data_IF_032920919790
#
_entry.id   IF_032920919790
#
_cell.length_a   1.000
_cell.length_b   1.000
_cell.length_c   1.000
_cell.angle_alpha   90.00
_cell.angle_beta   90.00
_cell.angle_gamma   90.00
#
_symmetry.space_group_name_H-M   'P 1'
#
loop_
_entity.id
_entity.type
_entity.pdbx_description
1 polymer ?
#
# COMPACT_ATOMS: atom_id res chain seq x y z
N UNK A 1 -37.06 -13.68 -16.42
CA UNK A 1 -35.35 -13.09 -16.46
C UNK A 1 -35.53 -12.11 -15.09
N UNK A 2 -35.54 -12.90 -13.98
CA UNK A 2 -34.94 -11.89 -12.76
C UNK A 2 -33.84 -11.31 -12.80
N UNK A 3 -34.16 -9.45 -13.03
CA UNK A 3 -32.98 -8.40 -12.64
C UNK A 3 -31.91 -9.32 -10.79
N UNK A 4 -31.33 -9.42 -11.31
CA UNK A 4 -30.23 -9.61 -10.08
C UNK A 4 -30.27 -8.26 -9.53
N UNK A 5 -30.53 -7.81 -8.46
CA UNK A 5 -30.51 -6.64 -8.02
C UNK A 5 -29.02 -6.21 -7.89
N UNK A 6 -27.95 -5.25 -8.32
CA UNK A 6 -26.50 -5.08 -8.52
C UNK A 6 -26.78 -4.67 -7.30
N UNK A 7 -25.99 -5.60 -6.36
CA UNK A 7 -25.35 -4.72 -4.67
C UNK A 7 -24.47 -3.94 -5.16
N UNK A 8 -24.82 -2.61 -4.34
CA UNK A 8 -23.91 -1.48 -4.34
C UNK A 8 -22.49 -1.78 -3.71
N UNK A 9 -21.49 -1.17 -4.20
CA UNK A 9 -19.93 -0.82 -3.57
C UNK A 9 -20.14 -1.29 -2.37
N UNK A 10 -20.72 -0.41 -1.80
CA UNK A 10 -21.03 0.05 -0.29
C UNK A 10 -21.16 -1.35 0.80
N UNK A 11 -21.80 -1.82 -0.17
CA UNK A 11 -22.38 -3.13 0.35
C UNK A 11 -22.00 -4.47 0.29
N UNK A 12 -20.98 -4.96 -0.30
CA UNK A 12 -20.13 -5.89 -0.42
C UNK A 12 -19.59 -6.07 0.59
N UNK A 13 -20.08 -7.54 1.27
CA UNK A 13 -19.49 -7.69 2.59
C UNK A 13 -17.67 -8.40 2.51
N UNK A 14 -17.21 -7.51 2.87
CA UNK A 14 -15.26 -7.68 2.69
C UNK A 14 -14.55 -9.04 4.03
N UNK A 15 -15.86 -9.15 4.66
CA UNK A 15 -15.48 -10.32 5.94
C UNK A 15 -16.51 -10.35 6.87
N UNK A 16 -16.46 -11.50 7.69
CA UNK A 16 -16.72 -12.10 8.82
C UNK A 16 -16.04 -12.37 9.91
N UNK A 17 -17.10 -11.87 11.03
CA UNK A 17 -16.37 -12.28 12.60
C UNK A 17 -17.50 -13.50 13.22
N UNK A 18 -17.16 -14.32 13.35
CA UNK A 18 -18.51 -15.36 13.78
C UNK A 18 -19.94 -15.08 12.86
N UNK A 19 -21.18 -14.47 13.62
CA UNK A 19 -22.16 -14.86 12.55
C UNK A 19 -22.29 -13.04 11.91
N UNK A 20 -21.55 -12.44 12.44
CA UNK A 20 -21.45 -10.60 11.78
C UNK A 20 -20.93 -10.61 10.84
N UNK A 21 -21.14 -10.09 9.42
CA UNK A 21 -20.75 -9.35 8.67
C UNK A 21 -20.48 -7.77 8.65
N UNK A 22 -19.58 -7.41 7.56
CA UNK A 22 -18.92 -6.50 7.70
C UNK A 22 -18.93 -6.49 6.41
N UNK A 23 -19.12 -5.12 5.77
CA UNK A 23 -19.03 -4.78 4.36
C UNK A 23 -17.96 -3.63 4.34
N UNK A 24 -18.05 -2.90 2.77
CA UNK A 24 -16.82 -1.87 2.38
C UNK A 24 -16.93 -0.84 3.20
N UNK A 25 -18.58 -0.75 3.55
CA UNK A 25 -18.78 0.73 4.09
C UNK A 25 -18.26 0.56 5.48
N UNK A 26 -17.95 -0.52 6.10
CA UNK A 26 -17.81 -0.89 7.26
C UNK A 26 -16.08 -0.53 7.40
N UNK A 27 -15.07 -1.16 6.41
CA UNK A 27 -13.92 -0.94 6.28
C UNK A 27 -13.72 0.52 5.99
N UNK A 28 -14.13 1.04 5.40
CA UNK A 28 -14.04 2.57 5.14
C UNK A 28 -14.38 3.52 6.42
N UNK A 29 -15.48 2.94 7.30
CA UNK A 29 -15.74 3.59 8.43
C UNK A 29 -15.06 3.70 9.21
N UNK A 30 -14.40 2.39 9.52
CA UNK A 30 -13.20 2.34 10.18
C UNK A 30 -11.86 2.89 9.82
N UNK A 31 -11.46 2.96 8.73
CA UNK A 31 -10.44 3.93 8.22
C UNK A 31 -10.24 5.13 8.79
N UNK A 32 -11.60 5.50 8.57
CA UNK A 32 -12.19 7.03 8.67
C UNK A 32 -11.71 7.49 10.25
N UNK A 33 -12.46 6.55 11.04
CA UNK A 33 -12.26 6.46 12.62
C UNK A 33 -10.90 6.15 12.82
N UNK A 34 -10.00 5.79 11.93
CA UNK A 34 -8.54 5.30 12.21
C UNK A 34 -7.77 6.94 11.82
N UNK A 35 -8.11 7.78 10.69
CA UNK A 35 -7.63 8.94 10.08
C UNK A 35 -6.38 8.65 9.36
N UNK A 36 -7.08 6.87 8.73
CA UNK A 36 -6.31 6.42 7.41
C UNK A 36 -6.89 6.52 6.27
N UNK A 37 -7.57 7.78 5.94
CA UNK A 37 -9.15 7.62 5.17
C UNK A 37 -8.33 9.01 4.11
N UNK A 38 -8.37 10.07 4.83
CA UNK A 38 -8.39 11.33 4.09
C UNK A 38 -7.42 11.43 3.08
N UNK A 39 -6.32 10.83 2.85
CA UNK A 39 -4.74 11.23 1.57
C UNK A 39 -5.59 9.96 0.86
N UNK A 40 -6.20 9.21 0.63
CA UNK A 40 -7.08 8.43 -0.59
C UNK A 40 -8.16 9.29 -0.91
N UNK A 41 -8.92 9.99 -0.19
CA UNK A 41 -9.70 10.92 -0.62
C UNK A 41 -9.58 11.93 -1.54
N UNK A 42 -8.34 12.49 -0.87
CA UNK A 42 -7.62 13.55 -1.64
C UNK A 42 -7.41 13.44 -2.65
N UNK A 43 -6.34 11.86 -2.78
CA UNK A 43 -5.90 11.55 -3.75
C UNK A 43 -7.05 10.98 -5.09
N UNK A 44 -8.27 10.77 -4.62
CA UNK A 44 -9.07 11.03 -5.46
C UNK A 44 -10.24 11.72 -6.16
N UNK A 45 -10.02 12.89 -5.45
CA UNK A 45 -10.36 14.29 -5.47
C UNK A 45 -9.42 14.89 -6.91
N UNK A 46 -8.31 14.65 -6.63
CA UNK A 46 -7.16 14.60 -7.70
C UNK A 46 -7.57 14.35 -8.98
N UNK A 47 -7.99 13.21 -8.80
CA UNK A 47 -8.33 12.21 -9.81
C UNK A 47 -9.30 12.63 -11.11
N UNK A 48 -10.70 13.00 -10.11
CA UNK A 48 -11.95 13.42 -10.76
C UNK A 48 -11.14 15.11 -11.58
N UNK A 49 -10.64 15.62 -10.77
CA UNK A 49 -10.48 16.95 -10.93
C UNK A 49 -9.62 16.88 -12.49
N UNK A 50 -9.03 15.85 -12.33
CA UNK A 50 -8.03 15.68 -13.94
C UNK A 50 -8.30 15.32 -15.04
N UNK A 51 -9.44 14.40 -14.75
CA UNK A 51 -10.42 13.83 -15.60
C UNK A 51 -11.56 15.11 -16.00
N UNK A 52 -12.11 15.72 -15.64
CA UNK A 52 -12.53 17.12 -15.50
C UNK A 52 -12.10 18.27 -16.71
N UNK A 53 -10.67 18.25 -16.15
CA UNK A 53 -9.75 19.05 -16.99
C UNK A 53 -9.36 18.58 -17.80
N UNK A 54 -9.12 17.05 -18.22
CA UNK A 54 -8.80 16.46 -19.80
C UNK A 54 -9.56 17.25 -20.59
N UNK A 55 -11.14 16.74 -20.44
CA UNK A 55 -12.35 16.94 -20.87
C UNK A 55 -12.42 18.41 -21.44
N UNK A 56 -12.40 19.32 -20.21
CA UNK A 56 -12.03 20.69 -20.70
C UNK A 56 -10.96 21.31 -21.85
N UNK A 57 -10.10 20.30 -21.85
CA UNK A 57 -8.78 20.65 -22.82
C UNK A 57 -9.09 19.95 -23.87
N UNK A 58 -10.24 19.04 -23.94
CA UNK A 58 -10.33 18.30 -25.31
C UNK A 58 -9.04 17.23 -25.58
N UNK A 59 -8.46 16.21 -24.43
CA UNK A 59 -7.09 15.77 -24.05
C UNK A 59 -7.30 14.50 -24.88
N UNK A 60 -6.72 14.24 -26.04
CA UNK A 60 -7.04 13.31 -26.88
C UNK A 60 -6.77 11.44 -25.87
N UNK A 61 -6.94 10.53 -25.37
CA UNK A 61 -6.87 9.94 -25.05
C UNK A 61 -6.03 8.90 -25.42
N UNK A 62 -4.83 8.09 -25.19
CA UNK A 62 -4.49 7.01 -25.69
C UNK A 62 -5.10 5.35 -25.01
N UNK A 63 -6.08 4.94 -25.87
CA UNK A 63 -6.57 3.97 -26.03
C UNK A 63 -5.77 3.04 -25.74
N UNK A 64 -4.61 2.93 -26.32
CA UNK A 64 -3.61 1.47 -26.34
C UNK A 64 -2.86 1.36 -25.01
N UNK A 65 -2.57 2.67 -24.13
CA UNK A 65 -1.97 2.88 -22.83
C UNK A 65 -3.23 2.21 -21.93
N UNK A 66 -4.02 3.08 -21.90
CA UNK A 66 -5.31 2.71 -20.97
C UNK A 66 -5.91 0.96 -21.14
N UNK A 67 -6.05 0.33 -22.39
CA UNK A 67 -6.21 -0.96 -22.62
C UNK A 67 -4.83 -2.25 -22.23
N UNK A 68 -4.14 -1.37 -22.48
CA UNK A 68 -2.70 -2.03 -21.26
C UNK A 68 -2.39 -2.13 -19.92
N UNK A 69 -3.00 -1.23 -19.48
CA UNK A 69 -3.01 -0.63 -18.00
C UNK A 69 -4.24 -1.46 -17.20
N UNK A 70 -5.60 -1.74 -18.13
CA UNK A 70 -6.48 -2.31 -18.03
C UNK A 70 -5.86 -4.46 -18.34
N UNK A 71 -5.42 -4.59 -19.24
CA UNK A 71 -4.74 -5.91 -19.29
C UNK A 71 -4.23 -6.27 -18.33
N UNK A 72 -3.22 -5.15 -17.66
CA UNK A 72 -2.13 -5.90 -16.88
C UNK A 72 -3.08 -5.97 -15.39
N UNK A 73 -4.04 -5.45 -14.97
CA UNK A 73 -4.97 -5.43 -13.79
C UNK A 73 -5.54 -6.73 -14.18
N UNK A 74 -6.02 -7.09 -15.34
CA UNK A 74 -6.76 -8.82 -15.36
C UNK A 74 -5.56 -9.66 -15.25
N UNK A 75 -4.74 -9.72 -15.86
CA UNK A 75 -3.50 -10.64 -15.54
C UNK A 75 -3.06 -10.50 -14.00
N UNK A 76 -2.81 -9.88 -13.34
CA UNK A 76 -3.08 -9.51 -11.71
C UNK A 76 -3.60 -10.49 -11.06
N UNK A 77 -5.02 -10.30 -11.54
CA UNK A 77 -6.22 -10.87 -10.85
C UNK A 77 -6.41 -12.30 -10.92
N UNK A 78 -5.36 -12.91 -12.43
CA UNK A 78 -5.90 -14.17 -12.50
C UNK A 78 -6.96 -14.37 -14.06
N UNK A 79 -7.49 -12.68 -14.45
CA UNK A 79 -8.80 -12.22 -14.84
C UNK A 79 -8.83 -12.77 -16.78
N UNK A 80 -8.35 -13.92 -17.12
CA UNK A 80 -7.79 -14.45 -18.14
C UNK A 80 -9.26 -14.16 -19.66
N UNK A 81 -10.10 -14.43 -18.91
CA UNK A 81 -11.20 -14.30 -20.14
C UNK A 81 -12.67 -13.02 -19.37
N UNK A 82 -13.22 -12.38 -20.32
CA UNK A 82 -14.14 -11.56 -20.16
C UNK A 82 -15.02 -11.79 -19.53
N UNK A 83 -15.74 -13.50 -19.02
CA UNK A 83 -16.79 -13.85 -18.49
C UNK A 83 -15.82 -13.86 -16.66
N UNK A 84 -14.60 -14.08 -16.97
CA UNK A 84 -14.02 -13.98 -15.28
C UNK A 84 -14.22 -12.33 -14.81
N UNK A 85 -14.04 -11.78 -16.38
CA UNK A 85 -13.83 -9.90 -15.30
C UNK A 85 -14.86 -9.75 -14.90
N UNK A 86 -16.16 -10.00 -15.71
CA UNK A 86 -17.27 -9.64 -15.53
C UNK A 86 -17.88 -10.29 -13.83
N UNK A 87 -17.59 -11.53 -13.85
CA UNK A 87 -18.21 -11.96 -12.92
C UNK A 87 -17.27 -11.79 -11.38
N UNK A 88 -16.16 -11.16 -11.89
CA UNK A 88 -15.09 -10.91 -10.87
C UNK A 88 -15.70 -8.84 -10.33
N UNK A 89 -16.31 -8.62 -11.35
CA UNK A 89 -16.68 -7.04 -10.86
C UNK A 89 -17.92 -7.32 -10.34
N UNK A 90 -19.04 -8.02 -11.18
CA UNK A 90 -20.19 -8.15 -10.37
C UNK A 90 -20.29 -8.99 -8.85
N UNK A 91 -19.61 -9.51 -8.69
CA UNK A 91 -19.20 -9.69 -7.49
C UNK A 91 -18.79 -8.72 -6.08
N UNK A 92 -18.31 -8.01 -6.65
CA UNK A 92 -17.68 -6.48 -5.96
C UNK A 92 -18.59 -5.20 -6.11
N UNK A 93 -20.31 -5.22 -7.24
CA UNK A 93 -21.06 -4.75 -7.21
C UNK A 93 -20.30 -3.28 -8.04
N UNK A 94 -19.46 -3.91 -9.12
CA UNK A 94 -18.83 -3.32 -10.31
C UNK A 94 -19.48 -3.55 -11.29
N UNK A 95 -19.70 -2.46 -12.11
CA UNK A 95 -19.70 -2.67 -13.38
C UNK A 95 -18.70 -2.47 -14.47
N UNK A 96 -18.69 -3.33 -16.05
CA UNK A 96 -17.63 -2.89 -16.62
C UNK A 96 -17.35 -1.05 -17.23
N UNK A 97 -18.02 -0.21 -17.02
CA UNK A 97 -18.21 1.20 -17.07
C UNK A 97 -17.39 1.45 -16.03
N UNK A 98 -17.66 0.94 -14.73
CA UNK A 98 -17.12 1.67 -13.50
C UNK A 98 -15.54 0.75 -13.89
N UNK A 99 -15.20 -0.11 -14.22
CA UNK A 99 -13.49 -0.73 -14.68
C UNK A 99 -13.21 0.18 -15.77
N UNK A 100 -14.10 1.16 -16.93
CA UNK A 100 -13.33 1.33 -17.98
C UNK A 100 -12.99 2.71 -17.77
N UNK A 101 -14.26 3.31 -16.66
CA UNK A 101 -13.78 4.68 -16.30
C UNK A 101 -12.55 4.71 -15.02
N UNK A 102 -12.51 3.69 -14.18
CA UNK A 102 -11.56 3.77 -13.54
C UNK A 102 -10.20 4.17 -14.14
N UNK A 103 -9.64 3.40 -15.00
CA UNK A 103 -8.34 3.33 -15.95
C UNK A 103 -8.11 4.79 -16.87
N UNK A 104 -9.17 5.29 -17.38
CA UNK A 104 -9.48 6.59 -18.27
C UNK A 104 -8.79 7.47 -17.57
N UNK A 105 -9.10 7.53 -15.86
CA UNK A 105 -9.45 8.44 -14.87
C UNK A 105 -7.95 8.69 -14.60
N UNK A 106 -7.09 6.96 -14.28
CA UNK A 106 -5.84 7.08 -14.03
C UNK A 106 -4.73 7.25 -15.02
N UNK A 107 -5.32 7.31 -16.16
CA UNK A 107 -4.37 7.82 -17.48
C UNK A 107 -4.22 9.36 -17.32
N UNK A 108 -5.71 10.04 -16.87
CA UNK A 108 -5.75 11.49 -16.98
C UNK A 108 -5.25 12.22 -15.91
N UNK A 109 -5.33 11.65 -14.79
CA UNK A 109 -4.54 11.85 -13.53
C UNK A 109 -2.84 12.02 -13.91
N UNK A 110 -1.97 10.84 -14.45
CA UNK A 110 -1.15 10.57 -15.33
C UNK A 110 -0.57 12.03 -16.37
N UNK A 111 -1.24 11.74 -17.29
CA UNK A 111 -1.00 13.27 -17.48
C UNK A 111 -0.84 14.41 -17.58
N UNK A 112 -1.74 14.35 -16.78
CA UNK A 112 -2.41 16.28 -15.91
C UNK A 112 -1.62 16.14 -14.45
N UNK A 113 -0.34 15.65 -13.87
CA UNK A 113 -0.26 15.50 -12.54
C UNK A 113 0.26 16.53 -12.51
N UNK A 114 0.73 17.87 -13.20
CA UNK A 114 0.88 18.92 -12.40
C UNK A 114 -0.26 20.10 -13.08
N UNK A 115 -0.55 21.15 -11.47
CA UNK A 115 -1.26 21.61 -12.07
C UNK A 115 -3.02 21.97 -11.49
N UNK A 116 -3.34 20.92 -11.45
CA UNK A 116 -4.46 20.25 -10.84
C UNK A 116 -4.71 20.48 -9.66
N UNK A 117 -5.56 21.51 -9.13
CA UNK A 117 -5.98 21.84 -7.68
C UNK A 117 -7.86 20.79 -7.81
N UNK A 118 -7.75 19.83 -6.69
CA UNK A 118 -9.49 19.50 -6.86
C UNK A 118 -10.09 20.51 -5.34
N UNK A 119 -11.13 20.21 -5.97
CA UNK A 119 -12.75 21.27 -5.33
C UNK A 119 -12.47 20.37 -4.09
N UNK A 120 -12.28 21.31 -2.56
CA UNK A 120 -12.32 20.76 -1.47
C UNK A 120 -13.61 20.25 -0.45
N UNK A 121 -13.79 19.09 -1.05
CA UNK A 121 -15.10 18.20 -0.47
C UNK A 121 -15.17 17.19 0.60
N UNK A 122 -15.95 17.50 1.31
CA UNK A 122 -15.70 16.42 2.94
C UNK A 122 -16.79 14.84 1.92
N UNK A 123 -16.08 14.11 2.38
CA UNK A 123 -16.44 12.88 1.93
C UNK A 123 -17.76 12.84 2.50
N UNK A 124 -18.36 13.10 3.96
CA UNK A 124 -19.48 12.80 4.64
C UNK A 124 -20.93 13.91 3.81
N UNK A 125 -20.44 15.17 3.01
CA UNK A 125 -20.94 15.72 2.01
C UNK A 125 -21.12 15.83 0.63
N UNK A 126 -19.99 14.61 0.22
CA UNK A 126 -20.11 14.57 -1.11
C UNK A 126 -21.28 13.95 -2.10
N UNK A 127 -21.90 13.66 -3.23
CA UNK A 127 -22.86 13.43 -3.46
C UNK A 127 -22.87 11.62 -3.84
N UNK A 128 -24.23 10.82 -3.41
CA UNK A 128 -23.74 9.49 -3.66
C UNK A 128 -22.98 8.48 -4.85
N UNK A 129 -23.14 9.28 -5.74
CA UNK A 129 -22.44 9.54 -6.87
C UNK A 129 -20.97 8.85 -7.04
N UNK A 130 -20.33 10.11 -5.96
CA UNK A 130 -19.39 10.53 -6.29
C UNK A 130 -18.74 9.72 -5.38
N UNK A 131 -19.36 9.64 -4.42
CA UNK A 131 -19.07 8.04 -2.85
C UNK A 131 -19.04 7.13 -3.79
N UNK A 132 -19.31 6.61 -4.86
CA UNK A 132 -19.61 5.42 -5.46
C UNK A 132 -18.42 5.01 -6.04
N UNK A 133 -18.31 6.32 -7.19
CA UNK A 133 -16.78 6.44 -7.97
C UNK A 133 -15.52 6.01 -7.17
N UNK A 134 -15.47 6.79 -5.93
CA UNK A 134 -14.72 6.65 -4.95
C UNK A 134 -14.73 4.97 -4.30
N UNK A 135 -15.77 4.47 -3.86
CA UNK A 135 -15.90 2.73 -3.39
C UNK A 135 -15.23 2.09 -4.86
N UNK A 136 -15.71 2.38 -5.68
CA UNK A 136 -15.04 1.91 -7.20
C UNK A 136 -14.01 1.41 -7.08
N UNK A 137 -12.95 2.90 -7.05
CA UNK A 137 -11.73 2.96 -7.09
C UNK A 137 -10.60 2.67 -6.06
N UNK A 138 -11.28 2.46 -5.06
CA UNK A 138 -11.02 2.02 -3.64
C UNK A 138 -10.84 0.26 -3.96
N UNK A 139 -11.53 -0.38 -4.69
CA UNK A 139 -11.66 -1.50 -5.10
C UNK A 139 -10.47 -1.84 -6.05
N UNK A 140 -11.14 -1.22 -7.14
CA UNK A 140 -9.64 -1.07 -8.57
C UNK A 140 -8.34 -1.17 -8.00
N UNK A 141 -8.16 -0.58 -7.15
CA UNK A 141 -6.70 -0.07 -6.79
C UNK A 141 -6.14 -1.15 -5.89
N UNK A 142 -6.99 -1.99 -5.13
CA UNK A 142 -6.52 -2.61 -4.04
C UNK A 142 -6.63 -1.58 -2.42
N UNK A 143 -6.78 -1.11 -2.10
CA UNK A 143 -7.31 -0.09 -1.28
C UNK A 143 -8.23 -0.32 0.09
N UNK A 144 -9.40 -0.70 -0.86
CA UNK A 144 -10.12 -1.42 0.00
C UNK A 144 -9.52 -2.62 0.79
N UNK A 145 -8.94 -3.56 0.16
CA UNK A 145 -8.39 -5.23 0.38
C UNK A 145 -7.33 -4.60 2.00
N UNK A 146 -6.93 -3.36 1.61
CA UNK A 146 -6.10 -3.02 3.01
C UNK A 146 -6.23 -2.71 3.46
N UNK A 147 -7.64 -1.80 3.77
CA UNK A 147 -8.41 -1.16 4.41
C UNK A 147 -8.72 -2.47 5.40
N UNK A 148 -9.71 -3.50 4.48
CA UNK A 148 -10.61 -4.55 4.90
C UNK A 148 -9.41 -5.31 6.24
N UNK A 149 -7.61 -5.76 5.69
CA UNK A 149 -6.72 -6.41 6.11
C UNK A 149 -6.91 -5.88 7.94
N UNK A 150 -6.62 -4.39 8.22
CA UNK A 150 -6.27 -3.51 8.91
C UNK A 150 -7.87 -3.90 9.89
N UNK A 151 -9.31 -3.63 9.57
CA UNK A 151 -9.82 -4.13 9.98
C UNK A 151 -9.96 -5.89 10.63
N UNK A 152 -9.78 -6.69 9.78
CA UNK A 152 -9.50 -7.91 10.61
C UNK A 152 -9.15 -8.08 10.83
N UNK A 153 -7.49 -7.50 11.54
CA UNK A 153 -6.82 -7.49 12.31
C UNK A 153 -7.35 -7.39 13.79
N UNK A 154 -7.77 -6.37 13.88
CA UNK A 154 -8.76 -5.54 15.04
C UNK A 154 -9.50 -6.63 15.17
N UNK A 155 -10.32 -6.92 14.71
CA UNK A 155 -11.73 -7.97 15.08
C UNK A 155 -11.28 -9.33 15.44
N UNK A 156 -10.30 -9.82 14.86
CA UNK A 156 -9.41 -10.38 15.79
C UNK A 156 -8.75 -10.49 17.17
N UNK A 157 -8.30 -9.84 17.15
CA UNK A 157 -7.93 -8.67 18.36
C UNK A 157 -9.06 -9.02 19.84
N UNK A 158 -9.96 -8.44 19.33
CA UNK A 158 -10.98 -8.38 19.88
C UNK A 158 -11.39 -9.73 20.26
N UNK A 159 -11.76 -10.72 19.35
CA UNK A 159 -12.37 -12.17 19.61
C UNK A 159 -11.44 -12.67 20.03
N UNK A 160 -9.81 -12.87 20.39
CA UNK A 160 -8.93 -13.49 20.83
C UNK A 160 -8.92 -12.86 22.30
N UNK A 161 -9.01 -11.62 22.78
CA UNK A 161 -8.63 -10.62 23.75
C UNK A 161 -9.83 -10.97 24.88
N UNK A 162 -9.10 -10.48 25.82
CA UNK A 162 -10.37 -10.15 26.98
C UNK A 162 -10.94 -8.72 27.16
N UNK A 163 -12.06 -8.33 27.40
CA UNK A 163 -12.97 -7.23 27.06
C UNK A 163 -11.84 -6.12 27.62
N UNK A 164 -12.01 -5.36 27.04
CA UNK A 164 -11.26 -3.76 27.64
C UNK A 164 -12.18 -3.13 28.17
N UNK A 165 -10.73 -2.84 28.90
CA UNK A 165 -11.24 -2.37 30.46
C UNK A 165 -11.96 -0.49 30.16
N UNK A 166 -12.81 0.10 30.94
CA UNK A 166 -13.07 1.62 30.88
C UNK A 166 -12.21 2.28 30.48
N UNK A 167 -10.85 2.43 31.23
CA UNK A 167 -10.01 2.95 31.16
C UNK A 167 -8.91 3.08 30.00
N UNK A 168 -9.05 1.90 29.40
CA UNK A 168 -8.57 1.56 27.84
C UNK A 168 -9.39 2.55 27.24
N UNK A 169 -10.65 2.15 27.15
CA UNK A 169 -11.89 2.69 26.08
C UNK A 169 -11.33 4.09 26.07
N UNK A 170 -11.64 4.75 27.86
CA UNK A 170 -11.28 6.33 27.83
C UNK A 170 -10.15 6.59 26.86
N UNK A 171 -9.19 6.24 27.17
CA UNK A 171 -7.90 6.59 26.49
C UNK A 171 -7.77 6.52 24.96
N UNK A 172 -8.50 5.26 24.11
CA UNK A 172 -8.11 5.59 23.37
C UNK A 172 -9.43 6.56 22.96
N UNK A 173 -10.71 6.79 23.23
CA UNK A 173 -11.50 8.24 22.83
C UNK A 173 -10.55 9.43 22.72
N UNK A 174 -9.88 9.39 23.90
CA UNK A 174 -9.02 10.52 23.81
C UNK A 174 -8.06 10.85 22.57
N UNK A 175 -7.40 9.65 22.13
CA UNK A 175 -6.59 9.52 20.88
C UNK A 175 -7.36 9.52 19.61
N UNK A 176 -8.51 9.28 19.54
CA UNK A 176 -9.41 9.30 18.27
C UNK A 176 -9.43 11.19 18.47
N UNK A 177 -10.41 11.54 19.76
CA UNK A 177 -10.81 12.88 19.52
C UNK A 177 -9.67 13.98 19.14
N UNK A 178 -8.35 13.04 19.44
CA UNK A 178 -7.52 13.83 18.66
C UNK A 178 -6.65 13.78 17.96
N UNK A 179 -7.18 12.79 16.88
CA UNK A 179 -6.96 12.20 15.82
C UNK A 179 -7.42 13.11 14.59
N UNK A 180 -8.90 13.23 15.28
CA UNK A 180 -10.26 13.80 14.37
C UNK A 180 -9.90 15.22 14.11
N UNK A 181 -9.51 15.86 15.58
CA UNK A 181 -9.46 17.30 15.66
C UNK A 181 -10.85 17.36 15.91
N UNK A 182 -12.10 16.79 16.46
CA UNK A 182 -13.45 17.31 16.71
C UNK A 182 -13.38 17.67 18.52
N UNK A 183 -13.97 19.00 18.91
CA UNK A 183 -14.55 18.58 20.19
C UNK A 183 -15.96 17.95 20.73
N UNK A 184 -15.46 16.96 21.71
CA UNK A 184 -16.47 16.17 21.94
C UNK A 184 -18.02 16.55 21.89
N UNK A 185 -18.27 17.63 21.52
CA UNK A 185 -19.99 18.22 21.90
C UNK A 185 -20.23 18.21 19.95
N UNK A 186 -19.04 18.28 19.20
CA UNK A 186 -19.60 17.97 17.71
C UNK A 186 -19.35 16.40 17.15
N UNK A 187 -19.14 15.49 18.46
CA UNK A 187 -19.15 13.75 17.70
C UNK A 187 -20.74 13.68 17.82
N UNK A 188 -21.56 14.05 17.94
CA UNK A 188 -22.92 13.61 17.50
C UNK A 188 -23.40 13.77 16.00
N UNK A 189 -23.12 14.89 15.72
CA UNK A 189 -23.35 15.87 14.38
C UNK A 189 -22.13 14.66 12.90
N UNK A 190 -20.82 14.41 13.70
CA UNK A 190 -20.07 14.13 12.94
C UNK A 190 -20.29 12.32 13.11
N UNK A 191 -21.06 11.61 14.02
CA UNK A 191 -21.13 10.36 13.65
C UNK A 191 -22.81 10.24 12.49
N UNK A 192 -23.94 11.03 12.54
CA UNK A 192 -25.02 10.86 12.22
C UNK A 192 -24.21 11.82 10.52
N UNK A 193 -23.07 12.47 10.52
CA UNK A 193 -22.55 12.29 8.97
C UNK A 193 -22.07 11.08 8.43
N UNK A 194 -21.17 10.22 8.97
CA UNK A 194 -20.62 9.42 9.02
C UNK A 194 -22.17 7.99 8.54
N UNK A 195 -23.24 8.43 8.99
CA UNK A 195 -24.83 7.17 9.15
C UNK A 195 -23.99 6.22 10.46
N UNK A 196 -23.54 6.78 11.46
CA UNK A 196 -22.76 5.19 12.64
C UNK A 196 -23.77 6.82 13.65
N UNK A 197 -23.72 5.69 15.03
CA UNK A 197 -24.47 5.89 15.92
C UNK A 197 -22.85 5.45 17.12
N UNK A 198 -23.62 6.06 18.19
CA UNK A 198 -22.90 5.87 19.92
C UNK A 198 -22.57 4.52 20.14
N UNK A 199 -23.40 3.77 19.34
CA UNK A 199 -23.15 2.19 19.92
C UNK A 199 -21.91 1.58 18.79
N UNK A 200 -21.72 2.32 17.49
CA UNK A 200 -20.75 2.12 16.95
C UNK A 200 -19.30 2.88 17.19
N UNK A 201 -19.46 3.53 17.67
CA UNK A 201 -18.09 4.26 18.17
C UNK A 201 -17.89 3.79 19.20
N UNK A 202 -18.50 3.36 20.23
CA UNK A 202 -18.14 2.25 21.36
C UNK A 202 -17.59 0.87 21.33
N UNK A 203 -18.34 0.24 20.26
CA UNK A 203 -17.35 -0.91 19.68
C UNK A 203 -16.20 -0.57 18.95
N UNK A 204 -16.05 0.10 17.71
CA UNK A 204 -14.73 0.77 17.59
C UNK A 204 -13.52 1.31 18.63
N UNK A 205 -14.08 1.59 19.73
CA UNK A 205 -12.95 2.11 20.34
C UNK A 205 -13.16 0.83 21.31
N UNK A 206 -13.55 -0.34 21.70
CA UNK A 206 -13.56 -1.31 22.23
C UNK A 206 -12.51 -2.22 21.03
N UNK A 207 -12.31 -2.19 19.79
CA UNK A 207 -11.87 -3.20 18.68
C UNK A 207 -10.74 -2.40 19.07
N UNK A 208 -10.37 -1.25 18.71
CA UNK A 208 -9.14 -0.77 19.07
C UNK A 208 -8.38 -0.40 19.83
N UNK A 209 -8.91 -0.53 21.36
CA UNK A 209 -7.99 -0.50 22.62
C UNK A 209 -7.42 -2.15 22.52
N UNK A 210 -8.81 -3.35 22.57
CA UNK A 210 -7.96 -4.79 22.58
C UNK A 210 -6.68 -4.73 21.21
N UNK A 211 -6.78 -3.80 19.93
CA UNK A 211 -5.52 -3.83 18.83
C UNK A 211 -4.46 -3.43 20.06
N UNK A 212 -4.59 -2.62 20.37
CA UNK A 212 -3.45 -1.80 21.13
C UNK A 212 -2.82 -2.41 22.14
N UNK A 213 -3.91 -3.28 22.56
CA UNK A 213 -3.34 -4.29 24.03
C UNK A 213 -2.59 -5.46 23.33
N UNK A 214 -2.82 -5.78 22.26
CA UNK A 214 -2.12 -7.00 22.00
C UNK A 214 -0.66 -6.26 21.15
N UNK A 215 -1.14 -5.43 20.44
CA UNK A 215 0.52 -4.51 20.16
C UNK A 215 1.54 -4.28 20.90
N UNK A 216 0.91 -3.65 22.66
CA UNK A 216 1.81 -3.68 23.63
C UNK A 216 2.27 -4.89 23.93
N UNK A 217 1.68 -5.67 24.10
CA UNK A 217 2.28 -7.21 24.68
C UNK A 217 3.46 -7.94 23.87
N UNK A 218 3.10 -7.87 21.69
CA UNK A 218 3.62 -8.43 21.14
C UNK A 218 5.17 -7.56 21.31
N UNK A 219 5.41 -5.88 20.83
CA UNK A 219 6.25 -5.12 20.40
C UNK A 219 7.08 -4.79 21.83
N UNK A 220 7.60 -6.11 22.50
CA UNK A 220 8.00 -6.12 23.91
C UNK A 220 10.08 -5.90 22.95
N UNK A 221 11.04 -5.05 24.04
CA UNK A 221 12.18 -5.28 23.63
C UNK A 221 13.07 -6.60 22.76
N UNK A 222 12.48 -7.73 24.02
CA UNK A 222 13.25 -8.55 23.98
C UNK A 222 12.75 -9.70 22.52
N UNK A 223 11.23 -9.55 22.09
CA UNK A 223 10.82 -10.38 20.57
C UNK A 223 11.18 -9.17 19.45
N UNK A 224 11.12 -7.89 19.77
CA UNK A 224 12.22 -7.16 18.36
C UNK A 224 13.68 -7.31 18.38
N UNK A 225 13.98 -7.99 19.09
CA UNK A 225 15.59 -8.28 18.92
C UNK A 225 15.90 -10.06 18.46
N UNK A 226 14.59 -10.54 18.62
CA UNK A 226 14.69 -12.12 18.37
C UNK A 226 14.45 -11.72 16.68
N UNK A 227 13.39 -10.86 16.84
CA UNK A 227 13.16 -10.45 15.43
C UNK A 227 14.34 -9.79 13.92
N UNK A 228 14.70 -8.83 14.76
CA UNK A 228 16.05 -8.63 14.12
C UNK A 228 17.26 -9.60 13.80
N UNK A 229 17.63 -10.50 14.86
CA UNK A 229 18.13 -11.21 14.44
C UNK A 229 17.72 -12.02 13.05
N UNK A 230 17.05 -12.83 13.37
CA UNK A 230 16.02 -13.33 11.84
C UNK A 230 15.81 -12.70 10.74
N UNK A 231 15.87 -11.51 10.68
CA UNK A 231 15.43 -10.50 9.39
C UNK A 231 17.52 -9.42 8.77
N UNK A 232 18.34 -9.87 9.96
CA UNK A 232 19.57 -9.55 10.16
C UNK A 232 20.18 -9.19 8.40
N UNK A 233 20.23 -10.17 7.54
CA UNK A 233 20.64 -10.32 6.40
C UNK A 233 19.23 -9.45 4.99
N UNK A 234 18.20 -10.00 5.14
CA UNK A 234 17.12 -8.93 4.64
C UNK A 234 17.27 -7.28 5.15
N UNK A 235 17.45 -6.81 6.28
CA UNK A 235 17.52 -5.83 6.35
C UNK A 235 18.89 -5.09 6.21
N UNK A 236 20.04 -5.65 5.73
CA UNK A 236 21.50 -5.19 5.51
C UNK A 236 21.25 -4.45 4.71
N UNK A 237 21.90 -2.97 4.57
CA UNK A 237 21.59 -1.75 4.03
C UNK A 237 23.39 -2.04 3.25
N UNK A 238 22.99 -2.16 2.00
CA UNK A 238 24.11 -1.30 0.89
C UNK A 238 24.03 -0.25 0.24
N UNK A 239 25.00 0.69 0.77
CA UNK A 239 25.53 1.51 0.41
C UNK A 239 26.73 1.09 -1.22
N UNK A 240 26.17 1.76 -2.46
CA UNK A 240 26.56 1.67 -3.78
C UNK A 240 26.51 3.09 -4.11
N UNK A 241 28.20 2.59 -5.38
CA UNK A 241 27.96 3.34 -6.23
C UNK A 241 27.68 2.62 -7.68
N UNK A 242 26.72 3.24 -8.81
CA UNK A 242 26.48 3.04 -9.72
C UNK A 242 26.39 3.86 -10.76
N UNK A 243 26.86 2.82 -12.10
CA UNK A 243 26.82 3.62 -13.41
C UNK A 243 25.67 2.92 -14.30
N UNK A 244 25.00 3.42 -14.89
CA UNK A 244 23.99 2.86 -16.68
C UNK A 244 25.07 2.77 -17.78
N UNK A 245 24.92 2.03 -18.62
CA UNK A 245 25.30 1.87 -19.56
C UNK A 245 24.45 1.04 -20.62
N UNK A 246 24.45 1.52 -21.71
CA UNK A 246 24.01 1.08 -23.05
C UNK A 246 23.43 -0.26 -23.39
N UNK A 247 24.97 -0.98 -23.12
CA UNK A 247 25.35 -2.15 -23.82
C UNK A 247 26.17 -3.05 -22.41
N UNK A 248 26.43 -4.65 -23.08
CA UNK A 248 27.37 -5.11 -21.96
C UNK A 248 28.67 -4.99 -22.25
N UNK A 249 28.94 -4.68 -23.32
CA UNK A 249 30.12 -4.74 -23.76
C UNK A 249 30.62 -3.51 -23.26
N UNK A 250 30.10 -1.90 -23.48
CA UNK A 250 30.34 -0.72 -22.67
C UNK A 250 30.19 -0.99 -20.97
N UNK A 251 29.44 -1.94 -20.59
CA UNK A 251 29.54 -2.49 -19.17
C UNK A 251 30.95 -3.24 -18.90
N UNK A 252 30.85 -4.45 -19.78
CA UNK A 252 32.65 -4.79 -19.40
C UNK A 252 33.65 -3.48 -19.19
N UNK A 253 33.73 -3.04 -20.89
CA UNK A 253 34.93 -2.06 -21.18
C UNK A 253 35.23 -1.05 -19.40
N UNK A 254 33.90 -0.75 -18.59
CA UNK A 254 33.67 0.21 -17.61
C UNK A 254 34.31 -0.52 -16.28
N UNK A 255 33.57 -2.28 -15.95
CA UNK A 255 34.14 -2.76 -15.87
C UNK A 255 36.07 -2.72 -15.16
N UNK A 256 36.68 -3.03 -16.58
CA UNK A 256 38.01 -3.39 -16.90
C UNK A 256 38.44 -1.73 -16.54
N UNK A 257 38.03 -0.82 -16.87
CA UNK A 257 39.17 0.74 -16.21
C UNK A 257 38.65 0.39 -14.93
N UNK A 258 37.61 0.42 -13.95
CA UNK A 258 37.91 0.61 -12.76
C UNK A 258 38.73 -0.63 -12.14
N UNK A 259 38.74 -1.87 -12.74
CA UNK A 259 39.26 -3.44 -11.83
C UNK A 259 40.86 -3.13 -12.43
N UNK A 260 41.15 -2.62 -13.88
CA UNK A 260 42.39 -2.91 -13.78
C UNK A 260 43.08 -2.10 -14.12
N UNK A 261 42.68 -0.80 -14.83
CA UNK A 261 43.61 0.86 -14.77
C UNK A 261 43.37 2.01 -13.29
N UNK A 262 42.64 1.13 -12.48
CA UNK A 262 42.49 1.71 -11.49
C UNK A 262 41.40 3.24 -11.65
N UNK A 263 40.80 3.25 -12.43
CA UNK A 263 39.77 4.40 -12.43
C UNK A 263 38.72 4.12 -12.02
N UNK A 264 38.20 5.15 -11.05
CA UNK A 264 37.32 5.24 -9.97
C UNK A 264 35.86 5.36 -10.35
N UNK A 265 34.69 4.90 -10.23
CA UNK A 265 33.49 4.55 -10.77
C UNK A 265 33.15 5.55 -11.31
N UNK A 266 33.43 7.07 -10.33
CA UNK A 266 32.95 8.61 -11.08
C UNK A 266 33.70 9.23 -12.26
N UNK A 267 35.23 8.82 -12.27
CA UNK A 267 35.89 8.90 -13.41
C UNK A 267 35.47 8.25 -14.72
N UNK A 268 35.05 6.99 -14.77
CA UNK A 268 34.79 6.00 -15.99
C UNK A 268 33.44 7.08 -16.43
N UNK A 269 32.39 7.29 -15.90
CA UNK A 269 31.12 7.31 -15.50
C UNK A 269 31.37 8.93 -16.83
N UNK A 270 32.28 9.75 -15.86
CA UNK A 270 32.57 11.33 -16.69
C UNK A 270 33.09 11.27 -17.97
N UNK A 271 34.21 10.25 -18.08
CA UNK A 271 35.10 10.24 -19.69
C UNK A 271 33.68 9.32 -20.27
N UNK A 272 33.33 8.00 -20.00
CA UNK A 272 32.02 7.60 -21.13
C UNK A 272 30.46 8.66 -20.83
N UNK A 273 30.65 9.60 -20.52
CA UNK A 273 28.90 10.18 -20.21
C UNK A 273 27.81 9.47 -19.70
N UNK A 274 28.27 8.47 -18.64
CA UNK A 274 27.33 7.50 -18.30
C UNK A 274 26.50 8.10 -17.03
N UNK A 275 25.65 7.88 -17.45
CA UNK A 275 24.77 8.45 -15.83
C UNK A 275 25.32 7.74 -14.66
N UNK A 276 25.59 8.21 -13.33
CA UNK A 276 26.53 7.83 -12.41
C UNK A 276 25.37 8.11 -10.75
N UNK A 277 25.62 7.40 -10.38
CA UNK A 277 24.84 7.50 -8.61
C UNK A 277 25.01 7.18 -7.44
N UNK A 278 24.96 7.65 -6.36
CA UNK A 278 25.27 6.89 -5.09
C UNK A 278 23.76 6.49 -4.60
N UNK A 279 23.33 5.28 -4.30
CA UNK A 279 22.34 5.09 -3.82
C UNK A 279 22.24 3.65 -2.35
N UNK A 280 21.57 3.73 -1.88
CA UNK A 280 20.86 2.78 -0.87
C UNK A 280 20.61 1.87 -0.68
N UNK A 281 20.53 0.43 -0.73
CA UNK A 281 19.23 -0.57 -0.70
C UNK A 281 19.73 -1.60 0.57
N UNK A 282 18.23 -1.64 1.07
CA UNK A 282 18.57 -2.74 1.52
C UNK A 282 17.96 -4.14 0.89
N UNK A 283 18.66 -5.30 1.46
CA UNK A 283 18.82 -6.90 0.64
C UNK A 283 17.39 -7.29 0.21
N UNK A 284 16.44 -7.22 1.15
CA UNK A 284 15.19 -7.36 0.74
C UNK A 284 14.17 -6.26 -0.55
N UNK A 285 14.72 -5.41 -0.86
CA UNK A 285 14.34 -4.20 -1.72
C UNK A 285 15.41 -5.20 -2.97
N UNK A 286 16.33 -5.80 -3.37
CA UNK A 286 16.74 -6.18 -4.53
C UNK A 286 16.29 -7.41 -5.28
N UNK A 287 16.07 -7.76 -6.23
CA UNK A 287 15.17 -9.12 -6.94
C UNK A 287 16.28 -10.08 -6.07
N UNK A 288 15.54 -11.05 -5.91
CA UNK A 288 15.96 -12.12 -5.20
C UNK A 288 17.02 -13.26 -5.56
N UNK A 289 16.89 -13.25 -7.21
CA UNK A 289 17.90 -13.62 -7.76
C UNK A 289 19.05 -12.99 -7.65
N UNK A 290 19.60 -11.42 -7.65
CA UNK A 290 20.49 -10.74 -7.92
C UNK A 290 21.43 -10.72 -6.13
N UNK A 291 20.48 -10.98 -4.73
CA UNK A 291 20.21 -11.01 -3.57
C UNK A 291 21.51 -11.65 -3.19
N UNK A 292 22.03 -13.29 -3.52
CA UNK A 292 23.05 -13.57 -3.36
C UNK A 292 24.59 -13.31 -3.74
N UNK A 293 24.25 -12.66 -5.02
CA UNK A 293 25.48 -11.89 -5.26
C UNK A 293 26.12 -10.50 -4.43
N UNK A 294 24.99 -9.98 -3.90
CA UNK A 294 25.26 -9.11 -3.05
C UNK A 294 25.70 -9.39 -1.87
N UNK A 295 25.53 -10.05 -1.23
CA UNK A 295 25.80 -10.98 -0.44
C UNK A 295 27.35 -11.62 -0.30
N UNK A 296 27.30 -12.25 -1.43
CA UNK A 296 29.02 -12.87 -1.47
C UNK A 296 30.26 -11.42 -1.64
N UNK A 297 30.19 -10.71 -1.83
CA UNK A 297 31.21 -9.83 -2.31
C UNK A 297 31.34 -8.98 -1.17
N UNK A 298 32.49 -7.95 -0.74
CA UNK A 298 32.95 -7.64 0.06
C UNK A 298 32.92 -5.64 0.24
N UNK A 299 33.29 -5.01 0.66
CA UNK A 299 33.08 -3.94 0.42
C UNK A 299 34.63 -3.23 -0.18
N UNK A 300 33.80 -2.69 -1.06
CA UNK A 300 35.15 -2.32 -2.19
C UNK A 300 35.02 -3.01 -3.56
N UNK A 301 34.75 -3.72 -3.48
CA UNK A 301 34.32 -5.18 -4.41
C UNK A 301 33.59 -4.67 -6.00
N UNK A 302 33.71 -4.52 -6.79
CA UNK A 302 33.10 -4.65 -7.90
C UNK A 302 32.07 -5.95 -7.94
N UNK A 303 30.42 -5.56 -8.57
CA UNK A 303 29.74 -6.42 -9.12
C UNK A 303 29.74 -6.73 -10.61
N UNK A 304 30.28 -8.18 -11.45
CA UNK A 304 29.72 -8.15 -12.78
C UNK A 304 28.41 -7.17 -13.59
N UNK A 305 28.68 -7.02 -14.54
CA UNK A 305 27.54 -5.64 -14.79
C UNK A 305 26.54 -6.56 -14.81
N UNK A 306 25.17 -6.19 -14.73
CA UNK A 306 24.07 -6.64 -14.60
C UNK A 306 22.92 -6.19 -15.56
N UNK A 307 21.78 -7.03 -16.43
CA UNK A 307 21.01 -6.09 -16.98
C UNK A 307 19.84 -5.15 -16.03
N UNK A 308 19.51 -4.10 -16.14
CA UNK A 308 18.82 -3.27 -15.98
C UNK A 308 17.80 -2.52 -16.85
N UNK A 309 16.89 -2.53 -16.76
CA UNK A 309 16.32 -1.63 -17.82
C UNK A 309 16.62 -2.58 -19.31
N UNK A 310 16.81 -1.27 -20.04
CA UNK A 310 16.84 -1.41 -21.42
C UNK A 310 18.76 -1.82 -21.48
N UNK A 311 19.64 -1.67 -20.70
CA UNK A 311 20.64 -1.56 -20.66
C UNK A 311 21.10 -2.50 -19.71
N UNK A 312 22.61 -1.99 -18.83
CA UNK A 312 23.40 -2.22 -18.09
C UNK A 312 23.61 -1.55 -16.58
N UNK A 313 24.11 -2.25 -15.75
CA UNK A 313 24.61 -1.02 -14.34
C UNK A 313 25.64 -2.18 -14.18
N UNK A 314 26.34 -1.12 -13.64
CA UNK A 314 28.16 -1.68 -13.04
C UNK A 314 27.99 -0.96 -11.61
N UNK A 315 27.85 -1.95 -10.56
CA UNK A 315 27.65 -1.76 -9.05
C UNK A 315 28.66 -1.99 -8.40
N UNK A 316 29.51 -1.32 -7.47
CA UNK A 316 30.63 -0.98 -6.71
C UNK A 316 29.89 -0.64 -4.97
N UNK A 317 29.78 -2.27 -4.53
CA UNK A 317 29.49 -1.87 -3.20
C UNK A 317 30.54 -1.65 -1.98
N UNK A 318 30.02 -0.22 -1.65
CA UNK A 318 31.07 0.96 -0.68
C UNK A 318 31.12 0.30 0.70
N UNK A 319 30.11 -0.15 0.82
CA UNK A 319 29.89 -0.34 2.50
C UNK A 319 28.67 -1.39 2.38
N UNK A 320 28.60 -2.22 3.61
CA UNK A 320 27.13 -2.95 3.91
C UNK A 320 27.26 -2.32 5.48
N UNK A 321 26.35 -2.03 5.73
CA UNK A 321 25.55 -2.05 7.69
C UNK A 321 24.65 -2.86 7.82
N UNK A 322 25.12 -3.26 9.00
CA UNK A 322 24.14 -4.07 9.73
C UNK A 322 22.85 -3.41 10.48
N UNK A 323 21.84 -3.98 10.28
CA UNK A 323 20.53 -3.02 10.62
C UNK A 323 20.76 -3.15 12.59
N UNK A 324 20.38 -1.90 13.13
CA UNK A 324 20.18 -1.77 14.25
C UNK A 324 19.07 -0.84 14.78
N UNK A 325 18.38 -1.87 15.85
CA UNK A 325 16.73 -1.03 16.27
C UNK A 325 16.73 0.41 16.60
N UNK A 326 18.09 0.96 16.85
CA UNK A 326 18.12 2.70 16.29
C UNK A 326 18.03 3.26 15.60
N UNK A 327 17.73 2.62 14.47
CA UNK A 327 16.98 2.99 13.08
C UNK A 327 15.98 3.07 13.33
N UNK A 328 15.06 3.80 12.80
CA UNK A 328 13.50 3.78 13.02
C UNK A 328 12.97 3.20 11.88
N UNK A 329 13.37 3.23 11.02
CA UNK A 329 13.09 2.47 9.42
C UNK A 329 13.24 0.78 9.87
N UNK A 330 14.45 0.72 10.33
CA UNK A 330 14.44 -1.07 10.79
C UNK A 330 13.62 -1.45 11.79
N UNK A 331 13.33 -0.27 13.00
CA UNK A 331 12.44 -0.90 13.66
C UNK A 331 11.21 -1.03 12.83
N UNK A 332 10.79 0.16 12.64
CA UNK A 332 9.32 -0.18 11.68
C UNK A 332 9.49 -0.97 11.29
N UNK A 333 10.57 -1.67 10.46
CA UNK A 333 10.07 -3.10 9.58
C UNK A 333 9.64 -4.08 10.19
N UNK A 334 10.82 -4.33 11.59
CA UNK A 334 10.91 -5.36 12.31
C UNK A 334 9.21 -5.54 13.27
N UNK A 335 8.95 -4.19 13.52
CA UNK A 335 7.53 -3.99 14.19
C UNK A 335 6.42 -4.91 13.45
N UNK A 336 6.44 -4.29 11.63
CA UNK A 336 5.55 -4.44 11.10
C UNK A 336 5.64 -6.13 10.78
N UNK A 337 6.45 -6.99 10.33
CA UNK A 337 7.12 -7.81 10.36
C UNK A 337 6.55 -8.90 12.32
N UNK A 338 6.39 -8.35 12.65
CA UNK A 338 5.56 -9.01 14.09
C UNK A 338 4.64 -8.81 14.56
N UNK A 339 4.12 -7.98 13.85
CA UNK A 339 2.23 -7.67 13.65
C UNK A 339 1.74 -8.18 12.26
N UNK A 340 2.32 -8.66 11.37
CA UNK A 340 1.97 -9.50 9.82
C UNK A 340 1.48 -10.88 10.07
N UNK A 341 3.19 -11.02 11.09
CA UNK A 341 2.36 -12.60 11.72
C UNK A 341 1.90 -12.95 12.73
N UNK A 342 1.77 -12.46 13.46
CA UNK A 342 0.88 -12.35 14.60
C UNK A 342 -0.39 -12.17 14.35
N UNK A 343 -1.19 -11.25 13.38
CA UNK A 343 -2.42 -10.47 13.22
C UNK A 343 -2.82 -11.74 12.09
N UNK A 344 -1.83 -12.39 11.60
CA UNK A 344 -2.37 -12.83 9.87
C UNK A 344 -2.44 -14.38 10.56
N UNK A 345 -1.99 -14.92 11.60
CA UNK A 345 -2.09 -16.21 12.11
C UNK A 345 -3.60 -16.10 13.44
N UNK A 346 -3.81 -14.62 13.62
CA UNK A 346 -4.93 -14.73 14.61
C UNK A 346 -5.74 -14.16 13.81
N UNK A 347 -6.02 -13.67 12.65
CA UNK A 347 -7.16 -13.63 11.67
C UNK A 347 -7.88 -14.47 11.23
N UNK A 348 -6.78 -15.73 10.44
CA UNK A 348 -7.36 -17.21 10.12
C UNK A 348 -7.99 -17.69 11.16
N UNK A 349 -8.05 -17.82 12.44
CA UNK A 349 -8.44 -18.45 13.63
C UNK A 349 -10.19 -17.55 13.57
N UNK A 350 -9.87 -16.13 13.75
CA UNK A 350 -11.50 -15.60 14.25
C UNK A 350 -12.00 -15.43 12.82
N UNK A 351 -12.00 -14.76 11.89
CA UNK A 351 -12.11 -13.85 11.39
C UNK A 351 -12.44 -14.50 9.30
N UNK A 352 -13.48 -14.64 8.62
CA UNK A 352 -13.47 -15.57 7.59
C UNK A 352 -13.10 -13.94 6.66
N UNK A 353 -12.66 -13.89 5.17
CA UNK A 353 -12.34 -13.01 4.31
C UNK A 353 -13.58 -13.32 3.53
N UNK A 354 -14.35 -12.55 2.82
CA UNK A 354 -15.37 -13.03 1.97
C UNK A 354 -14.87 -12.06 0.32
N UNK A 355 -14.23 -11.04 0.69
CA UNK A 355 -13.76 -10.83 -0.83
C UNK A 355 -11.93 -11.69 -0.88
N UNK A 356 -11.88 -12.55 -2.34
CA UNK A 356 -11.00 -13.29 -2.15
C UNK A 356 -10.10 -12.43 -2.35
N UNK A 357 -8.86 -12.57 -1.24
CA UNK A 357 -7.57 -11.03 -1.33
C UNK A 357 -6.79 -12.34 -2.23
N UNK A 358 -5.91 -11.61 -3.62
CA UNK A 358 -5.01 -13.05 -3.88
C UNK A 358 -4.15 -13.39 -2.94
N UNK A 359 -3.35 -13.95 -2.79
CA UNK A 359 -2.43 -14.91 -1.99
C UNK A 359 -0.77 -14.25 -2.45
#
# INVERSE_FOLDING_TARGET
MSRTESVSPHDVVVCACGTQEYTARDAIAAAIFRGEFEEKWQTFLRHVAAEDRADELELELDESAISAAAEEFRYRHDLITAEETEAWLANRGLTFDDFSDYFSRQYCAKALDEGVSPEQIEYTSAAPELRGLFVAGLILSGALEDMTVKLMWRLAARCAGKESTPEAIAAEMRKFLGRINIKPAQLAKWLEALGRDSQWLNEMLAIEAAYGAHCDALLVPEARQRQLIALRLHLTQFEMELIELESHDAAKEALFCVREDGMSMKEVATEGRYPYRRADFRLEELPTDAQQRYLSVSPGDLLEPMPHGDGFELCRIMKKVEPRLEDPTVKSRVDQRLLDQYFSDLTTKHVSPRLSVPV
#
